data_IF_349806973532
#
_entry.id   IF_349806973532
#
_cell.length_a   1.000
_cell.length_b   1.000
_cell.length_c   1.000
_cell.angle_alpha   90.00
_cell.angle_beta   90.00
_cell.angle_gamma   90.00
#
_symmetry.space_group_name_H-M   'P 1'
#
loop_
_entity.id
_entity.type
_entity.pdbx_description
1 polymer ?
#
# COMPACT_ATOMS: atom_id res chain seq x y z
N UNK A 1 -9.22 -4.75 4.14
CA UNK A 1 -8.90 -4.14 2.54
C UNK A 1 -8.35 -2.60 2.41
N UNK A 2 -6.94 -2.54 2.34
CA UNK A 2 -6.85 -1.33 1.99
C UNK A 2 -6.09 -1.49 0.85
N UNK A 3 -5.83 -2.19 -0.09
CA UNK A 3 -4.66 -2.49 -1.32
C UNK A 3 -6.03 -2.36 -2.60
N UNK A 4 -7.43 -2.40 -2.61
CA UNK A 4 -8.39 -2.12 -3.26
C UNK A 4 -9.27 -0.80 -3.26
N UNK A 5 -9.04 0.45 -2.59
CA UNK A 5 -9.33 1.60 -2.47
C UNK A 5 -8.77 2.31 -3.63
N UNK A 6 -9.11 2.48 -5.28
CA UNK A 6 -9.05 3.36 -6.04
C UNK A 6 -9.01 5.17 -5.21
N UNK A 7 -10.43 5.19 -4.59
CA UNK A 7 -10.91 6.21 -4.29
C UNK A 7 -10.33 6.69 -2.73
N UNK A 8 -9.88 8.35 -2.14
CA UNK A 8 -9.31 8.71 -1.45
C UNK A 8 -10.64 9.28 -0.68
N UNK A 9 -10.98 8.90 0.40
CA UNK A 9 -12.21 9.53 1.27
C UNK A 9 -12.10 10.70 1.56
N UNK A 10 -12.81 11.60 0.93
CA UNK A 10 -12.36 13.58 1.31
C UNK A 10 -13.80 13.82 2.35
N UNK A 11 -14.20 13.54 2.95
CA UNK A 11 -15.36 13.65 4.15
C UNK A 11 -14.67 13.57 5.26
N UNK A 12 -14.38 14.93 5.71
CA UNK A 12 -13.90 15.42 7.05
C UNK A 12 -14.19 14.53 8.33
N UNK A 13 -13.51 14.55 9.23
CA UNK A 13 -13.97 13.96 10.87
C UNK A 13 -15.33 15.19 10.82
N UNK A 14 -16.41 13.78 11.55
CA UNK A 14 -17.30 15.02 12.52
C UNK A 14 -16.88 15.83 12.94
N UNK A 15 -17.34 17.02 13.34
CA UNK A 15 -17.26 18.32 14.50
C UNK A 15 -15.96 18.74 14.03
N UNK A 16 -15.17 18.62 13.16
CA UNK A 16 -13.79 19.42 12.35
C UNK A 16 -13.60 20.97 12.83
N UNK A 17 -12.85 21.65 13.44
CA UNK A 17 -13.07 22.82 13.66
C UNK A 17 -12.38 23.82 12.63
N UNK A 18 -12.22 22.85 11.57
CA UNK A 18 -11.04 23.16 10.78
C UNK A 18 -11.36 23.40 9.11
N UNK A 19 -11.01 24.90 8.81
CA UNK A 19 -11.95 25.65 7.72
C UNK A 19 -11.95 24.58 6.75
N UNK A 20 -13.15 24.64 5.74
CA UNK A 20 -13.51 24.14 4.88
C UNK A 20 -12.34 23.90 3.59
N UNK A 21 -11.86 25.11 3.69
CA UNK A 21 -10.89 25.80 2.45
C UNK A 21 -9.42 24.76 2.67
N UNK A 22 -9.13 24.08 4.15
CA UNK A 22 -7.72 23.57 4.38
C UNK A 22 -8.07 21.86 4.36
N UNK A 23 -9.77 21.77 4.80
CA UNK A 23 -9.46 20.30 4.35
C UNK A 23 -10.01 20.30 2.69
N UNK A 24 -10.56 20.79 2.08
CA UNK A 24 -10.23 20.38 1.05
C UNK A 24 -8.93 20.65 0.22
N UNK A 25 -7.68 21.21 0.84
CA UNK A 25 -6.52 21.07 0.14
C UNK A 25 -5.63 19.88 0.59
N UNK A 26 -6.02 20.00 1.79
CA UNK A 26 -5.46 18.38 2.47
C UNK A 26 -6.23 16.83 1.57
N UNK A 27 -7.32 17.30 1.34
CA UNK A 27 -8.11 15.89 0.85
C UNK A 27 -7.79 15.93 -0.52
N UNK A 28 -7.33 16.90 -1.25
CA UNK A 28 -6.89 17.00 -3.04
C UNK A 28 -5.56 16.40 -3.17
N UNK A 29 -4.49 16.70 -2.10
CA UNK A 29 -3.53 16.70 -1.69
C UNK A 29 -2.94 15.04 -1.63
N UNK A 30 -3.76 14.32 -1.09
CA UNK A 30 -3.65 13.08 -0.24
C UNK A 30 -4.58 12.32 -1.92
N UNK A 31 -5.68 12.59 -2.41
CA UNK A 31 -6.03 11.91 -3.14
C UNK A 31 -5.30 12.26 -4.48
N UNK A 32 -4.62 13.29 -5.12
CA UNK A 32 -3.37 12.85 -5.65
C UNK A 32 -1.94 12.54 -5.14
N UNK A 33 -1.57 12.36 -4.31
CA UNK A 33 -0.84 11.57 -3.77
C UNK A 33 -1.02 10.41 -3.92
N UNK A 34 -1.98 9.55 -3.87
CA UNK A 34 -2.49 8.54 -3.84
C UNK A 34 -2.91 8.22 -5.33
N UNK A 35 -3.18 8.85 -6.35
CA UNK A 35 -3.13 8.38 -7.98
C UNK A 35 -1.82 8.10 -7.94
N UNK A 36 -1.07 9.36 -7.79
CA UNK A 36 0.65 9.07 -8.50
C UNK A 36 1.31 7.90 -7.70
N UNK A 37 0.93 7.24 -6.50
CA UNK A 37 1.32 6.19 -6.00
C UNK A 37 0.80 4.62 -6.59
N UNK A 38 -0.69 4.74 -6.87
CA UNK A 38 -1.45 3.81 -7.65
C UNK A 38 -0.33 3.49 -9.30
N UNK A 39 -0.52 4.68 -9.49
CA UNK A 39 0.12 4.61 -10.85
C UNK A 39 1.40 4.25 -11.14
N UNK A 40 2.23 4.48 -10.05
CA UNK A 40 3.52 3.94 -10.20
C UNK A 40 3.75 2.54 -9.94
N UNK A 41 2.97 2.44 -8.92
CA UNK A 41 3.20 0.63 -8.46
C UNK A 41 2.65 0.42 -9.79
N UNK A 42 1.21 0.50 -10.34
CA UNK A 42 0.55 -0.27 -11.63
C UNK A 42 1.61 -0.44 -12.74
N UNK A 43 2.33 0.76 -13.67
CA UNK A 43 3.10 0.94 -14.16
C UNK A 43 4.45 -0.18 -14.48
N UNK A 44 4.82 -0.17 -12.54
CA UNK A 44 6.13 -0.80 -12.45
C UNK A 44 5.76 -2.30 -12.95
N UNK A 45 4.66 -2.59 -11.85
CA UNK A 45 4.20 -4.24 -12.05
C UNK A 45 3.96 -4.28 -13.53
N UNK A 46 3.26 -3.62 -14.21
CA UNK A 46 2.75 -3.99 -15.82
C UNK A 46 4.48 -3.77 -16.41
N UNK A 47 5.51 -3.26 -16.18
CA UNK A 47 6.98 -3.39 -17.02
C UNK A 47 7.63 -5.06 -16.46
N UNK A 48 7.27 -5.31 -15.07
CA UNK A 48 7.99 -6.35 -14.45
C UNK A 48 7.18 -7.64 -15.27
N UNK A 49 5.74 -7.60 -15.38
CA UNK A 49 5.31 -8.58 -16.18
C UNK A 49 5.46 -9.11 -17.44
N UNK A 50 5.58 -7.64 -18.06
CA UNK A 50 5.92 -7.61 -19.56
C UNK A 50 7.59 -8.28 -19.81
N UNK A 51 8.36 -7.74 -19.05
CA UNK A 51 9.54 -8.24 -18.87
C UNK A 51 9.96 -9.76 -19.03
N UNK A 52 8.70 -10.56 -17.88
CA UNK A 52 8.91 -12.01 -17.77
C UNK A 52 8.39 -12.47 -18.60
N UNK A 53 7.30 -12.03 -19.52
CA UNK A 53 6.42 -12.89 -20.37
C UNK A 53 7.75 -12.53 -21.58
N UNK A 54 7.81 -11.62 -22.14
CA UNK A 54 9.38 -11.68 -22.67
C UNK A 54 10.36 -12.52 -22.95
N UNK A 55 11.20 -12.26 -21.65
CA UNK A 55 12.02 -13.42 -21.38
C UNK A 55 11.28 -14.75 -21.44
N UNK A 56 10.14 -15.28 -21.20
CA UNK A 56 9.44 -16.17 -21.40
C UNK A 56 9.26 -17.03 -22.69
N UNK A 57 9.11 -15.90 -23.70
CA UNK A 57 9.01 -16.22 -24.75
C UNK A 57 10.33 -16.19 -25.71
N UNK A 58 11.25 -15.71 -25.07
CA UNK A 58 12.73 -16.00 -25.95
C UNK A 58 13.47 -17.30 -25.40
N UNK A 59 13.05 -17.90 -23.96
CA UNK A 59 13.33 -18.88 -23.12
C UNK A 59 12.31 -20.07 -24.13
N UNK A 60 11.14 -19.89 -24.63
CA UNK A 60 10.69 -21.03 -25.43
C UNK A 60 11.70 -21.38 -26.91
N UNK A 61 11.63 -20.26 -27.20
CA UNK A 61 12.59 -20.22 -28.65
C UNK A 61 13.68 -20.68 -28.54
N UNK A 62 14.88 -20.07 -27.69
CA UNK A 62 16.34 -20.81 -27.14
C UNK A 62 16.23 -22.21 -26.55
N UNK A 63 14.89 -22.92 -26.12
CA UNK A 63 14.57 -24.57 -25.66
C UNK A 63 14.40 -25.19 -27.26
N UNK A 64 13.68 -24.89 -27.99
CA UNK A 64 13.41 -25.39 -29.54
C UNK A 64 14.59 -24.82 -30.25
N UNK A 65 15.54 -24.26 -30.00
CA UNK A 65 17.22 -24.01 -30.63
C UNK A 65 18.20 -24.93 -30.19
N UNK A 66 17.96 -25.36 -28.74
CA UNK A 66 19.30 -26.11 -28.28
C UNK A 66 18.66 -27.75 -28.90
N UNK A 67 17.52 -27.96 -29.09
CA UNK A 67 17.20 -29.42 -29.26
C UNK A 67 17.21 -29.63 -30.53
N UNK A 68 17.30 -28.77 -31.27
CA UNK A 68 17.75 -28.85 -32.91
C UNK A 68 19.28 -28.54 -32.88
N UNK A 69 20.20 -28.09 -32.39
CA UNK A 69 21.44 -28.01 -31.86
C UNK A 69 22.21 -29.30 -31.36
N UNK A 70 21.47 -29.94 -30.28
CA UNK A 70 21.41 -30.68 -29.84
C UNK A 70 21.64 -31.96 -30.67
N UNK A 71 20.60 -31.99 -32.17
CA UNK A 71 20.29 -32.89 -32.93
C UNK A 71 21.53 -33.18 -33.94
N UNK A 72 21.31 -31.79 -34.13
CA UNK A 72 23.04 -31.42 -35.44
C UNK A 72 24.16 -32.24 -34.96
N UNK A 73 24.39 -31.78 -33.67
CA UNK A 73 25.52 -32.27 -32.73
C UNK A 73 25.73 -33.70 -32.83
N UNK A 74 25.02 -34.35 -33.01
CA UNK A 74 24.62 -36.19 -32.58
C UNK A 74 24.85 -36.26 -33.89
N UNK A 75 24.43 -35.73 -34.60
CA UNK A 75 24.53 -36.21 -35.87
C UNK A 75 26.50 -35.81 -36.96
N UNK A 76 26.82 -34.54 -36.50
CA UNK A 76 27.91 -34.60 -37.00
C UNK A 76 29.18 -35.43 -36.14
N UNK A 77 28.22 -35.82 -34.58
CA UNK A 77 29.26 -36.91 -34.18
C UNK A 77 29.25 -38.11 -34.95
N UNK A 78 27.78 -38.66 -35.34
CA UNK A 78 28.17 -40.00 -36.30
C UNK A 78 28.69 -40.01 -37.73
N UNK A 79 28.53 -38.90 -37.95
CA UNK A 79 29.88 -38.38 -39.49
C UNK A 79 30.82 -38.61 -39.30
N UNK A 80 31.45 -38.22 -37.73
CA UNK A 80 33.08 -37.96 -37.36
C UNK A 80 33.34 -39.83 -37.34
N UNK A 81 32.82 -40.73 -36.41
CA UNK A 81 32.95 -41.83 -36.12
C UNK A 81 33.05 -42.20 -37.68
N UNK A 82 32.29 -42.37 -38.78
CA UNK A 82 31.85 -42.82 -39.89
C UNK A 82 33.11 -42.70 -40.61
N UNK A 83 33.41 -41.33 -40.67
CA UNK A 83 34.64 -41.03 -41.31
C UNK A 83 35.87 -41.36 -40.56
N UNK A 84 35.95 -41.47 -39.32
CA UNK A 84 37.14 -41.98 -38.93
C UNK A 84 37.25 -43.28 -38.81
N UNK A 85 36.20 -44.03 -38.79
CA UNK A 85 36.87 -45.57 -39.36
C UNK A 85 37.10 -45.58 -40.84
N UNK A 86 36.64 -44.87 -41.81
CA UNK A 86 37.03 -44.95 -43.23
C UNK A 86 38.19 -44.56 -43.19
N UNK A 87 38.93 -43.73 -42.41
CA UNK A 87 40.22 -43.24 -42.21
C UNK A 87 41.32 -44.17 -41.61
N UNK A 88 41.11 -44.72 -40.87
CA UNK A 88 41.74 -45.97 -40.48
C UNK A 88 41.66 -47.27 -41.29
N UNK A 89 40.96 -47.70 -41.87
CA UNK A 89 40.99 -48.27 -43.38
C UNK A 89 41.41 -47.54 -44.31
N UNK A 90 42.03 -46.62 -44.09
CA UNK A 90 43.03 -46.16 -45.39
C UNK A 90 42.28 -45.61 -46.37
N UNK A 91 41.41 -45.40 -46.55
CA UNK A 91 40.33 -45.09 -47.62
C UNK A 91 39.78 -43.45 -47.68
N UNK A 92 40.48 -42.40 -46.40
CA UNK A 92 40.27 -41.81 -46.25
C UNK A 92 41.77 -40.73 -46.31
N UNK A 93 41.63 -39.40 -46.38
CA UNK A 93 42.56 -38.14 -46.55
C UNK A 93 42.66 -37.78 -45.00
N UNK A 94 43.65 -37.16 -44.58
CA UNK A 94 43.69 -36.84 -43.28
C UNK A 94 43.15 -35.24 -43.17
N UNK A 95 42.71 -34.50 -44.36
CA UNK A 95 42.41 -33.78 -44.74
C UNK A 95 41.17 -33.75 -44.41
N UNK A 96 39.93 -34.61 -45.02
CA UNK A 96 38.88 -34.89 -44.47
C UNK A 96 38.41 -35.81 -43.45
N UNK A 97 39.21 -36.46 -42.53
CA UNK A 97 38.99 -36.15 -41.09
C UNK A 97 39.18 -35.14 -40.23
N UNK A 98 40.10 -33.70 -40.75
CA UNK A 98 40.32 -32.76 -39.85
C UNK A 98 39.04 -32.10 -40.23
N UNK A 99 39.05 -31.69 -41.61
CA UNK A 99 37.37 -30.87 -41.96
C UNK A 99 36.13 -31.61 -41.09
N UNK A 100 35.98 -33.06 -40.75
CA UNK A 100 34.54 -32.92 -39.95
C UNK A 100 34.73 -32.81 -38.47
N UNK A 101 36.31 -33.43 -37.83
CA UNK A 101 36.23 -32.61 -36.30
C UNK A 101 36.28 -31.37 -36.53
N UNK A 102 36.75 -30.16 -37.46
CA UNK A 102 36.47 -29.00 -37.21
C UNK A 102 34.37 -28.81 -37.18
N UNK A 103 33.58 -29.13 -38.18
CA UNK A 103 32.42 -29.41 -37.69
C UNK A 103 31.91 -29.67 -36.70
N UNK A 104 32.41 -30.33 -36.24
CA UNK A 104 31.83 -30.94 -34.85
C UNK A 104 32.02 -30.19 -33.85
N UNK A 105 33.49 -29.58 -33.62
CA UNK A 105 33.76 -28.54 -32.55
C UNK A 105 32.74 -27.20 -32.86
N UNK A 106 32.76 -26.57 -34.46
CA UNK A 106 31.33 -25.82 -34.25
C UNK A 106 30.40 -25.96 -34.36
N UNK A 107 29.80 -27.06 -34.69
CA UNK A 107 28.03 -27.56 -33.76
C UNK A 107 27.79 -27.54 -32.54
N UNK A 108 29.32 -28.13 -31.79
CA UNK A 108 29.16 -27.68 -30.17
C UNK A 108 29.40 -26.42 -29.54
N UNK A 109 30.21 -25.33 -30.27
CA UNK A 109 30.25 -24.37 -29.99
C UNK A 109 28.81 -24.09 -29.69
N UNK A 110 28.47 -23.86 -30.88
CA UNK A 110 26.72 -23.49 -31.03
C UNK A 110 25.98 -23.78 -30.12
N UNK A 111 25.91 -25.13 -30.19
CA UNK A 111 25.10 -25.64 -28.91
C UNK A 111 24.98 -25.21 -27.81
N UNK A 112 26.87 -25.40 -26.97
CA UNK A 112 27.38 -24.11 -25.98
C UNK A 112 26.62 -23.17 -26.20
N UNK A 113 26.85 -22.16 -26.99
CA UNK A 113 26.57 -20.62 -26.81
C UNK A 113 25.03 -20.70 -26.60
N UNK A 114 24.04 -21.40 -27.24
CA UNK A 114 22.80 -21.17 -27.16
C UNK A 114 21.93 -21.62 -25.95
N UNK A 115 22.64 -22.75 -25.38
CA UNK A 115 23.02 -23.47 -23.63
C UNK A 115 23.15 -22.48 -23.01
N UNK A 116 24.30 -21.58 -23.11
CA UNK A 116 24.51 -20.19 -22.38
C UNK A 116 23.54 -19.21 -21.98
N UNK A 117 23.19 -18.86 -23.16
CA UNK A 117 22.30 -18.06 -23.75
C UNK A 117 20.79 -18.18 -23.29
N UNK A 118 19.98 -19.66 -23.28
CA UNK A 118 18.89 -19.70 -22.60
C UNK A 118 19.27 -19.78 -20.54
N UNK A 119 20.76 -20.09 -20.48
CA UNK A 119 20.81 -20.07 -18.48
C UNK A 119 20.46 -18.46 -18.79
N UNK A 120 21.30 -17.40 -19.05
CA UNK A 120 21.37 -16.21 -19.05
C UNK A 120 19.49 -15.64 -18.97
N UNK A 121 18.66 -16.13 -19.97
CA UNK A 121 17.27 -15.75 -20.50
C UNK A 121 16.41 -16.44 -19.16
N UNK A 122 16.56 -17.23 -18.80
CA UNK A 122 15.79 -18.44 -17.68
C UNK A 122 16.32 -17.08 -16.48
N UNK A 123 17.21 -16.68 -15.89
CA UNK A 123 17.68 -16.07 -14.63
C UNK A 123 16.92 -14.52 -14.64
N UNK A 124 17.20 -14.04 -16.26
CA UNK A 124 16.39 -12.39 -15.89
C UNK A 124 15.27 -12.91 -15.95
N UNK A 125 14.50 -13.90 -16.57
CA UNK A 125 12.83 -14.32 -16.09
C UNK A 125 12.81 -14.27 -14.41
N UNK A 126 13.52 -15.26 -14.30
CA UNK A 126 13.19 -15.86 -12.50
C UNK A 126 13.65 -14.08 -11.48
N UNK A 127 14.71 -13.58 -12.61
CA UNK A 127 15.05 -12.36 -11.52
C UNK A 127 13.84 -10.95 -11.87
N UNK A 128 13.28 -11.09 -12.66
CA UNK A 128 11.69 -10.02 -13.00
C UNK A 128 10.81 -10.47 -12.13
N UNK A 129 10.37 -11.87 -11.80
CA UNK A 129 9.55 -12.69 -11.36
C UNK A 129 9.86 -12.43 -9.37
N UNK A 130 11.22 -12.90 -9.22
CA UNK A 130 11.46 -12.06 -7.63
C UNK A 130 11.67 -10.54 -7.63
N UNK A 131 11.72 -9.75 -8.78
CA UNK A 131 11.49 -8.23 -8.27
C UNK A 131 10.44 -8.07 -8.13
N UNK A 132 9.04 -8.21 -8.77
CA UNK A 132 7.63 -8.43 -8.49
C UNK A 132 7.33 -8.22 -7.46
N UNK A 133 7.78 -9.54 -7.05
CA UNK A 133 7.07 -10.08 -5.54
C UNK A 133 8.09 -9.62 -4.40
N UNK A 134 9.25 -8.90 -4.75
CA UNK A 134 10.15 -7.50 -3.98
C UNK A 134 9.28 -6.29 -4.22
N UNK A 135 8.82 -5.86 -5.30
CA UNK A 135 7.84 -4.80 -5.31
C UNK A 135 6.74 -4.68 -4.69
N UNK A 136 6.11 -5.61 -4.52
CA UNK A 136 4.07 -6.23 -4.21
C UNK A 136 4.80 -5.89 -2.20
N UNK A 137 5.69 -6.91 -1.64
CA UNK A 137 6.08 -7.05 -0.27
C UNK A 137 6.57 -5.75 0.36
N UNK A 138 7.26 -4.80 -0.17
CA UNK A 138 7.54 -3.36 -0.10
C UNK A 138 6.81 -2.46 -0.18
N UNK A 139 5.95 -2.28 -0.94
CA UNK A 139 4.74 -1.29 -1.18
C UNK A 139 3.92 -1.74 -0.04
N UNK A 140 3.70 -3.02 0.51
CA UNK A 140 2.87 -3.45 1.70
C UNK A 140 3.94 -3.24 3.08
N UNK A 141 4.68 -3.35 3.35
CA UNK A 141 5.38 -2.63 4.52
C UNK A 141 5.50 -1.16 4.91
N UNK A 142 5.74 -0.72 3.32
CA UNK A 142 5.35 0.93 3.51
C UNK A 142 4.06 0.98 3.73
N UNK A 143 3.15 0.64 3.59
CA UNK A 143 2.07 1.14 3.23
C UNK A 143 1.64 0.58 4.92
N UNK A 144 2.08 -0.59 5.73
CA UNK A 144 2.01 -0.93 7.39
C UNK A 144 2.64 0.12 8.41
N UNK A 145 3.86 0.47 7.63
CA UNK A 145 4.53 1.35 8.24
C UNK A 145 3.62 2.82 8.67
N UNK A 146 3.36 3.47 7.50
CA UNK A 146 2.47 4.70 7.57
C UNK A 146 0.90 4.37 8.05
N UNK A 147 0.67 3.55 8.43
CA UNK A 147 -0.83 3.13 8.88
C UNK A 147 -0.42 3.28 10.08
N UNK A 148 0.57 2.02 10.68
CA UNK A 148 1.38 2.86 11.86
C UNK A 148 1.79 3.87 12.55
N UNK A 149 2.58 5.04 11.90
CA UNK A 149 2.83 6.23 12.40
C UNK A 149 1.62 6.91 12.10
N UNK A 150 0.61 6.84 11.61
CA UNK A 150 -0.95 7.73 10.84
C UNK A 150 -1.41 7.47 12.62
N UNK A 151 -1.51 6.17 12.78
CA UNK A 151 -2.06 5.92 14.07
C UNK A 151 -1.69 6.66 15.40
N UNK A 152 0.02 6.45 15.17
CA UNK A 152 0.76 6.89 16.67
C UNK A 152 0.34 8.61 16.56
N UNK A 153 0.59 9.38 15.28
CA UNK A 153 0.11 10.42 15.61
C UNK A 153 -1.26 10.92 16.08
N UNK A 154 -1.90 9.87 15.30
CA UNK A 154 -3.60 10.04 15.80
C UNK A 154 -4.18 10.12 17.41
N UNK A 155 -3.09 9.33 17.66
CA UNK A 155 -3.15 8.89 19.04
C UNK A 155 -2.70 10.24 19.64
N UNK A 156 -1.45 10.52 19.68
CA UNK A 156 -0.89 11.84 20.34
C UNK A 156 -1.72 12.90 20.11
N UNK A 157 -2.10 12.97 19.26
CA UNK A 157 -3.22 14.29 19.03
C UNK A 157 -4.24 14.27 19.68
N UNK A 158 -4.73 13.21 19.48
CA UNK A 158 -5.87 12.87 20.41
C UNK A 158 -5.66 13.16 22.05
N UNK A 159 -4.33 12.45 22.47
CA UNK A 159 -3.90 12.60 24.01
C UNK A 159 -3.86 14.37 24.17
N UNK A 160 -3.32 14.95 23.44
CA UNK A 160 -2.87 16.67 23.44
C UNK A 160 -4.32 17.28 23.02
N UNK A 161 -5.13 17.11 22.66
CA UNK A 161 -6.60 17.37 22.43
C UNK A 161 -7.44 17.25 23.84
N UNK A 162 -7.83 16.21 24.38
CA UNK A 162 -8.10 16.08 25.55
C UNK A 162 -7.16 16.37 27.02
N UNK A 163 -6.05 17.00 26.76
CA UNK A 163 -5.48 17.39 27.82
C UNK A 163 -5.45 19.23 27.51
N UNK A 164 -5.85 19.60 26.53
CA UNK A 164 -5.89 20.96 26.43
C UNK A 164 -7.42 21.35 27.25
N UNK A 165 -8.50 20.52 26.51
CA UNK A 165 -9.89 20.24 26.82
C UNK A 165 -9.69 20.28 28.78
N UNK A 166 -9.05 19.61 29.04
CA UNK A 166 -9.10 19.28 30.80
C UNK A 166 -8.56 20.32 31.22
N UNK A 167 -7.46 21.58 30.50
CA UNK A 167 -6.88 22.61 30.53
C UNK A 167 -8.11 24.04 31.20
N UNK A 168 -8.65 23.77 29.69
CA UNK A 168 -9.94 24.83 29.26
C UNK A 168 -11.20 24.56 30.21
N UNK A 169 -11.38 23.27 31.41
CA UNK A 169 -12.34 23.37 32.39
C UNK A 169 -12.29 24.57 33.33
N UNK A 170 -13.21 25.07 33.48
CA UNK A 170 -13.84 26.40 34.19
C UNK A 170 -13.04 25.88 35.45
N UNK A 171 -12.11 26.76 36.42
CA UNK A 171 -11.93 26.43 37.92
C UNK A 171 -13.15 26.59 38.65
N UNK A 172 -14.04 26.15 38.94
CA UNK A 172 -15.40 26.43 39.51
C UNK A 172 -16.39 25.31 39.18
N UNK A 173 -16.82 25.10 38.32
CA UNK A 173 -17.61 23.62 38.18
C UNK A 173 -17.55 22.44 38.12
N UNK A 174 -17.86 21.98 39.75
CA UNK A 174 -17.72 20.62 40.12
C UNK A 174 -18.93 20.24 39.19
N UNK A 175 -19.10 20.14 38.23
CA UNK A 175 -20.40 19.17 36.95
C UNK A 175 -19.15 18.96 35.89
N UNK A 176 -19.00 17.30 35.51
CA UNK A 176 -18.88 16.57 34.34
C UNK A 176 -17.59 17.34 33.35
N UNK A 177 -17.11 16.24 32.60
CA UNK A 177 -15.99 16.76 31.62
C UNK A 177 -17.00 17.27 30.42
N UNK A 178 -16.85 18.26 29.86
CA UNK A 178 -16.95 18.97 29.11
C UNK A 178 -16.92 18.15 27.74
N UNK A 179 -17.90 18.17 27.16
CA UNK A 179 -17.43 16.81 25.93
C UNK A 179 -16.71 17.20 24.61
N UNK A 180 -16.30 16.92 23.73
CA UNK A 180 -15.02 17.03 22.67
C UNK A 180 -15.93 17.72 21.53
N UNK A 181 -15.73 18.55 20.99
CA UNK A 181 -16.23 19.61 19.97
C UNK A 181 -16.91 18.86 19.14
N UNK A 182 -18.30 19.21 18.44
CA UNK A 182 -18.51 18.49 17.55
C UNK A 182 -20.68 18.46 17.98
N UNK A 183 -20.55 18.27 19.37
CA UNK A 183 -22.14 17.75 20.19
C UNK A 183 -22.64 19.53 20.26
N UNK A 184 -23.72 19.00 19.91
CA UNK A 184 -25.52 19.98 19.90
C UNK A 184 -25.34 20.34 21.27
N UNK A 185 -25.05 21.22 21.86
CA UNK A 185 -25.56 21.96 23.09
C UNK A 185 -27.07 22.12 23.29
N UNK A 186 -27.83 21.65 24.70
CA UNK A 186 -28.74 22.05 24.80
C UNK A 186 -28.31 22.40 26.46
N UNK A 187 -28.48 23.51 26.73
CA UNK A 187 -28.46 24.29 27.82
C UNK A 187 -29.58 24.40 28.47
N UNK A 188 -29.82 23.44 29.62
CA UNK A 188 -30.86 23.61 30.78
C UNK A 188 -30.56 25.01 31.62
N UNK A 189 -31.40 25.94 31.26
CA UNK A 189 -31.25 27.13 32.98
C UNK A 189 -32.10 26.40 34.02
N UNK A 190 -32.12 26.84 35.18
CA UNK A 190 -33.01 26.58 36.00
C UNK A 190 -32.82 27.88 36.79
N UNK A 191 -34.00 28.67 37.44
CA UNK A 191 -33.50 29.93 38.23
C UNK A 191 -34.56 29.45 39.75
N UNK A 192 -33.47 29.73 40.47
CA UNK A 192 -33.98 29.08 41.87
C UNK A 192 -34.06 30.75 42.60
N UNK A 193 -35.19 30.84 43.16
CA UNK A 193 -35.05 31.89 43.92
C UNK A 193 -34.48 31.85 45.26
N UNK A 194 -33.99 33.08 45.75
CA UNK A 194 -33.40 33.44 46.98
C UNK A 194 -34.88 33.63 48.35
N UNK A 195 -34.18 33.40 49.22
CA UNK A 195 -34.96 33.56 50.44
C UNK A 195 -35.98 32.66 50.79
N UNK A 196 -36.44 31.30 51.56
CA UNK A 196 -37.09 30.73 52.15
C UNK A 196 -38.37 29.57 51.52
N UNK A 197 -38.45 29.64 50.41
CA UNK A 197 -39.00 28.78 49.29
C UNK A 197 -38.04 27.77 48.92
N UNK A 198 -38.04 26.70 49.93
CA UNK A 198 -37.20 25.50 48.99
C UNK A 198 -37.70 24.84 47.93
N UNK A 199 -37.38 24.81 47.26
CA UNK A 199 -38.16 23.72 45.54
C UNK A 199 -38.76 23.67 44.74
N UNK A 200 -38.96 24.78 44.23
CA UNK A 200 -39.70 25.11 42.92
C UNK A 200 -38.78 25.34 42.15
N UNK A 201 -37.11 24.85 41.53
CA UNK A 201 -36.36 25.71 40.16
C UNK A 201 -37.73 25.88 38.73
N UNK A 202 -37.43 27.12 38.54
CA UNK A 202 -38.23 27.48 37.26
C UNK A 202 -37.50 26.92 35.69
N UNK A 203 -37.90 25.94 35.00
CA UNK A 203 -36.85 26.23 33.10
C UNK A 203 -37.17 27.63 33.33
N UNK A 204 -36.10 28.09 32.79
CA UNK A 204 -35.55 29.49 32.01
C UNK A 204 -35.00 29.59 30.60
N UNK A 205 -34.89 30.74 29.95
CA UNK A 205 -34.10 30.88 28.42
C UNK A 205 -33.14 31.87 29.17
N UNK A 206 -32.39 31.98 28.26
CA UNK A 206 -31.25 32.69 27.74
C UNK A 206 -31.41 34.53 28.12
N UNK A 207 -33.03 34.58 27.59
CA UNK A 207 -33.69 36.03 27.52
C UNK A 207 -34.10 36.62 29.03
N UNK A 208 -34.45 35.60 30.10
CA UNK A 208 -34.97 35.49 31.63
C UNK A 208 -34.57 36.36 32.29
N UNK A 209 -35.39 37.39 32.76
CA UNK A 209 -35.27 38.55 33.69
C UNK A 209 -35.10 37.89 35.23
N UNK A 210 -33.47 37.93 35.57
CA UNK A 210 -33.21 37.71 37.26
C UNK A 210 -33.51 38.49 38.26
N UNK A 211 -34.16 38.25 39.31
CA UNK A 211 -34.14 39.26 40.54
C UNK A 211 -32.97 38.75 41.56
N UNK A 212 -32.33 40.21 42.58
CA UNK A 212 -31.04 40.55 43.22
C UNK A 212 -31.88 39.31 44.11
N UNK A 213 -31.14 37.86 44.66
CA UNK A 213 -31.63 36.81 45.54
C UNK A 213 -31.46 35.60 44.60
N UNK A 214 -32.04 35.51 42.90
CA UNK A 214 -31.60 34.58 42.64
C UNK A 214 -30.24 33.57 42.29
N UNK A 215 -30.51 32.52 42.22
CA UNK A 215 -29.47 31.45 42.35
C UNK A 215 -29.82 30.75 40.80
N UNK A 216 -28.83 30.96 40.04
CA UNK A 216 -29.20 30.58 38.37
C UNK A 216 -28.31 29.25 38.52
N UNK A 217 -28.71 28.43 38.28
CA UNK A 217 -28.21 26.53 38.13
C UNK A 217 -28.17 26.68 36.27
N UNK A 218 -27.21 26.37 35.81
CA UNK A 218 -26.81 25.77 33.88
C UNK A 218 -26.50 24.42 34.36
N UNK A 219 -27.33 23.46 33.73
CA UNK A 219 -26.25 21.92 33.17
C UNK A 219 -26.90 22.05 31.82
N UNK A 220 -25.67 21.64 31.30
CA UNK A 220 -25.25 20.97 29.93
C UNK A 220 -25.69 19.99 29.85
N UNK A 221 -26.57 19.19 28.87
CA UNK A 221 -26.27 18.25 28.20
C UNK A 221 -26.24 17.81 26.99
N UNK A 222 -25.83 16.39 26.87
CA UNK A 222 -25.39 16.13 25.50
C UNK A 222 -26.14 15.06 24.80
N UNK A 223 -26.56 15.03 23.15
CA UNK A 223 -27.54 14.16 23.25
C UNK A 223 -26.69 13.16 23.28
N UNK A 224 -25.79 12.03 23.46
CA UNK A 224 -25.29 10.94 23.71
C UNK A 224 -25.65 10.69 24.76
N UNK A 225 -25.25 11.52 25.82
CA UNK A 225 -25.97 10.78 27.34
C UNK A 225 -27.62 10.28 27.57
N UNK A 226 -28.51 10.94 26.49
CA UNK A 226 -29.50 10.75 27.08
C UNK A 226 -30.15 9.19 25.96
N UNK A 227 -29.31 9.26 24.88
CA UNK A 227 -29.22 7.36 23.96
C UNK A 227 -29.27 6.50 25.16
N UNK A 228 -28.04 6.75 26.23
CA UNK A 228 -27.57 5.88 27.18
C UNK A 228 -28.23 5.35 28.59
N UNK A 229 -29.79 6.19 28.55
CA UNK A 229 -30.86 6.19 29.86
C UNK A 229 -32.46 5.53 29.44
N UNK A 230 -32.27 5.01 28.11
CA UNK A 230 -33.20 4.18 27.41
C UNK A 230 -32.98 2.68 27.73
#
# INVERSE_FOLDING_TARGET
DLQTKEKFDRQPPQGSPLSNALISAVAQAEAEGLKISLNNFQQEQSYLDKTAKDAEAQVEVLLKREQTEAAAVKQDEDDLARVTKSFESGNLTNSRLADVRRAVLMSSSRALETSVELMRTRRQQEDSVRQQERNENQRRIGLLNELRDTDLRLAETTARLHAASQKLQPSGASALPLPIAGETFQARITITGGAGDASRGRPADQDTEVSPGDTIEVRFSSELQSAAIQ
#
